data_IF_576042944876
#
_entry.id   IF_576042944876
#
_cell.length_a   1.000
_cell.length_b   1.000
_cell.length_c   1.000
_cell.angle_alpha   90.00
_cell.angle_beta   90.00
_cell.angle_gamma   90.00
#
_symmetry.space_group_name_H-M   'P 1'
#
loop_
_entity.id
_entity.type
_entity.pdbx_description
1 polymer ?
#
# COMPACT_ATOMS: atom_id res chain seq x y z
N UNK A 1 -0.24 30.12 -111.38
CA UNK A 1 0.61 29.56 -112.04
C UNK A 1 1.21 28.30 -111.09
N UNK A 2 1.10 27.16 -111.51
CA UNK A 2 2.09 26.47 -112.21
C UNK A 2 3.64 26.34 -111.30
N UNK A 3 4.24 25.22 -110.76
CA UNK A 3 3.75 23.38 -111.36
C UNK A 3 4.71 22.23 -110.91
N UNK A 4 4.18 21.33 -110.53
CA UNK A 4 5.24 20.50 -110.04
C UNK A 4 6.58 20.22 -110.78
N UNK A 5 7.24 19.17 -110.20
CA UNK A 5 7.55 17.95 -110.82
C UNK A 5 8.02 17.09 -109.60
N UNK A 6 8.16 15.86 -110.10
CA UNK A 6 8.31 14.48 -109.41
C UNK A 6 10.52 14.46 -109.18
N UNK A 7 10.56 13.47 -109.01
CA UNK A 7 10.73 12.06 -108.95
C UNK A 7 11.53 10.88 -107.49
N UNK A 8 10.40 9.59 -107.93
CA UNK A 8 10.81 8.13 -107.99
C UNK A 8 11.89 7.55 -107.06
N UNK A 9 11.96 6.87 -105.96
CA UNK A 9 13.40 5.52 -106.04
C UNK A 9 12.59 4.26 -105.42
N UNK A 10 12.60 3.39 -105.83
CA UNK A 10 12.03 1.88 -105.16
C UNK A 10 13.12 1.32 -104.80
N UNK A 11 12.43 0.69 -103.05
CA UNK A 11 13.18 -0.89 -103.27
C UNK A 11 11.99 -0.58 -101.54
N UNK A 12 11.80 -2.02 -100.98
CA UNK A 12 11.79 -3.45 -101.29
C UNK A 12 10.99 -4.17 -99.85
N UNK A 13 10.09 -5.54 -100.54
CA UNK A 13 9.66 -6.00 -99.87
C UNK A 13 9.81 -6.26 -98.45
N UNK A 14 8.74 -6.14 -97.33
CA UNK A 14 8.16 -7.38 -96.84
C UNK A 14 6.46 -7.50 -97.05
N UNK A 15 5.94 -8.73 -97.34
CA UNK A 15 4.98 -8.98 -96.74
C UNK A 15 4.59 -9.01 -95.27
N UNK A 16 4.10 -8.61 -94.58
CA UNK A 16 4.31 -8.83 -93.13
C UNK A 16 3.04 -9.43 -93.14
N UNK A 17 2.76 -10.66 -92.51
CA UNK A 17 1.46 -10.86 -92.42
C UNK A 17 0.90 -10.32 -91.08
N UNK A 18 -0.69 -10.54 -90.87
CA UNK A 18 -0.86 -9.31 -89.63
C UNK A 18 -1.17 -10.21 -88.90
N UNK A 19 -0.24 -10.04 -87.62
CA UNK A 19 -0.82 -10.78 -86.53
C UNK A 19 -1.99 -10.51 -85.91
N UNK A 20 -2.70 -11.30 -85.90
CA UNK A 20 -4.44 -10.97 -85.18
C UNK A 20 -4.11 -11.07 -83.33
N UNK A 21 -3.40 -9.66 -82.88
CA UNK A 21 -3.51 -9.30 -81.89
C UNK A 21 -4.77 -10.18 -80.90
N UNK A 22 -5.04 -10.43 -80.42
CA UNK A 22 -6.31 -11.29 -79.44
C UNK A 22 -6.43 -10.03 -78.96
N UNK A 23 -7.61 -9.38 -78.69
CA UNK A 23 -8.31 -8.48 -78.05
C UNK A 23 -8.84 -8.99 -76.21
N UNK A 24 -7.44 -9.75 -75.79
CA UNK A 24 -7.73 -10.67 -74.53
C UNK A 24 -7.17 -9.71 -73.30
N UNK A 25 -7.94 -8.22 -73.15
CA UNK A 25 -7.25 -7.47 -71.84
C UNK A 25 -8.38 -6.30 -71.07
N UNK A 26 -9.57 -6.29 -71.73
CA UNK A 26 -10.38 -5.90 -70.85
C UNK A 26 -11.34 -6.60 -69.88
N UNK A 27 -11.18 -7.58 -70.15
CA UNK A 27 -12.29 -8.32 -68.28
C UNK A 27 -11.44 -8.73 -67.54
N UNK A 28 -10.10 -8.95 -67.88
CA UNK A 28 -9.56 -9.87 -66.77
C UNK A 28 -8.76 -8.61 -66.03
N UNK A 29 -8.64 -7.16 -66.56
CA UNK A 29 -8.03 -5.99 -66.02
C UNK A 29 -9.14 -5.47 -65.29
N UNK A 30 -10.10 -5.67 -65.79
CA UNK A 30 -11.43 -4.88 -64.48
C UNK A 30 -11.26 -5.67 -63.15
N UNK A 31 -11.20 -7.54 -63.42
CA UNK A 31 -11.63 -8.00 -62.29
C UNK A 31 -10.15 -7.83 -61.08
N UNK A 32 -9.09 -7.57 -61.92
CA UNK A 32 -7.81 -7.35 -61.06
C UNK A 32 -8.27 -6.20 -60.11
N UNK A 33 -8.52 -4.96 -60.86
CA UNK A 33 -8.40 -3.46 -60.38
C UNK A 33 -9.68 -3.91 -59.00
N UNK A 34 -10.73 -4.22 -59.74
CA UNK A 34 -11.85 -4.31 -58.19
C UNK A 34 -11.21 -5.19 -57.14
N UNK A 35 -10.39 -6.27 -57.63
CA UNK A 35 -9.74 -7.41 -56.44
C UNK A 35 -9.01 -6.45 -55.66
N UNK A 36 -8.40 -5.85 -56.28
CA UNK A 36 -7.07 -4.57 -56.03
C UNK A 36 -7.81 -3.64 -54.99
N UNK A 37 -9.21 -3.03 -55.42
CA UNK A 37 -9.72 -2.24 -54.75
C UNK A 37 -9.99 -2.50 -53.39
N UNK A 38 -11.06 -3.76 -53.53
CA UNK A 38 -11.80 -4.55 -52.48
C UNK A 38 -10.70 -5.02 -51.13
N UNK A 39 -9.51 -5.13 -51.41
CA UNK A 39 -8.38 -5.94 -50.88
C UNK A 39 -7.78 -4.66 -49.88
N UNK A 40 -7.90 -3.47 -50.78
CA UNK A 40 -7.21 -1.62 -50.02
C UNK A 40 -8.15 -1.46 -49.54
N UNK A 41 -9.47 -1.72 -49.78
CA UNK A 41 -10.72 -1.30 -48.66
C UNK A 41 -10.78 -2.15 -47.16
N UNK A 42 -10.62 -3.18 -47.53
CA UNK A 42 -10.72 -4.34 -46.33
C UNK A 42 -9.42 -3.86 -45.33
N UNK A 43 -7.85 -3.48 -45.99
CA UNK A 43 -6.96 -3.36 -45.26
C UNK A 43 -7.12 -1.89 -44.13
N UNK A 44 -7.69 -0.82 -45.19
CA UNK A 44 -7.98 -0.03 -44.43
C UNK A 44 -9.11 0.31 -43.48
N UNK A 45 -10.15 -0.75 -43.95
CA UNK A 45 -11.07 -1.06 -42.63
C UNK A 45 -10.75 -1.58 -41.57
N UNK A 46 -9.97 -2.28 -41.32
CA UNK A 46 -8.89 -3.14 -40.47
C UNK A 46 -8.09 -2.04 -39.75
N UNK A 47 -7.47 -1.33 -40.31
CA UNK A 47 -6.70 -0.38 -40.03
C UNK A 47 -7.37 0.98 -38.92
N UNK A 48 -8.30 1.51 -40.03
CA UNK A 48 -9.72 2.19 -38.64
C UNK A 48 -9.79 1.60 -37.48
N UNK A 49 -10.42 0.46 -37.57
CA UNK A 49 -10.96 -0.27 -36.71
C UNK A 49 -9.36 -0.35 -35.41
N UNK A 50 -8.81 -0.80 -35.51
CA UNK A 50 -7.30 -0.94 -34.60
C UNK A 50 -7.12 0.51 -33.70
N UNK A 51 -7.01 1.76 -34.64
CA UNK A 51 -6.90 3.10 -34.68
C UNK A 51 -8.14 3.31 -33.29
N UNK A 52 -9.43 2.91 -34.14
CA UNK A 52 -10.34 3.58 -32.86
C UNK A 52 -10.11 2.58 -31.67
N UNK A 53 -9.84 1.67 -31.67
CA UNK A 53 -9.26 0.99 -30.11
C UNK A 53 -7.76 1.25 -29.47
N UNK A 54 -6.75 2.08 -30.08
CA UNK A 54 -5.71 2.70 -29.67
C UNK A 54 -6.25 3.48 -28.84
N UNK A 55 -7.11 4.95 -29.41
CA UNK A 55 -7.66 5.88 -29.00
C UNK A 55 -8.35 5.57 -27.44
N UNK A 56 -9.05 4.69 -27.83
CA UNK A 56 -10.14 4.79 -26.56
C UNK A 56 -8.99 4.05 -24.95
N UNK A 57 -7.97 3.18 -25.72
CA UNK A 57 -6.98 3.10 -24.65
C UNK A 57 -6.40 3.99 -23.65
N UNK A 58 -5.68 4.73 -25.02
CA UNK A 58 -5.07 6.16 -24.72
C UNK A 58 -5.98 6.85 -23.77
N UNK A 59 -7.09 6.98 -24.22
CA UNK A 59 -8.21 7.97 -23.05
C UNK A 59 -8.30 7.26 -21.85
N UNK A 60 -8.44 5.98 -21.67
CA UNK A 60 -8.62 5.52 -20.40
C UNK A 60 -7.58 5.87 -19.35
N UNK A 61 -6.42 5.18 -19.93
CA UNK A 61 -4.86 5.27 -19.41
C UNK A 61 -4.86 6.86 -18.62
N UNK A 62 -5.26 7.89 -19.69
CA UNK A 62 -4.85 9.21 -19.50
C UNK A 62 -5.56 9.70 -18.58
N UNK A 63 -7.42 9.32 -18.35
CA UNK A 63 -7.98 9.13 -17.21
C UNK A 63 -7.34 8.76 -15.71
N UNK A 64 -7.05 7.82 -15.56
CA UNK A 64 -6.30 6.99 -14.52
C UNK A 64 -5.22 7.66 -13.95
N UNK A 65 -3.99 8.10 -15.28
CA UNK A 65 -3.01 8.92 -14.58
C UNK A 65 -3.65 10.10 -14.20
N UNK A 66 -4.11 11.18 -14.56
CA UNK A 66 -4.89 12.26 -13.82
C UNK A 66 -5.63 11.61 -12.50
N UNK A 67 -6.67 10.53 -12.24
CA UNK A 67 -6.90 10.48 -11.22
C UNK A 67 -5.74 9.91 -10.61
N UNK A 68 -4.42 9.13 -10.59
CA UNK A 68 -3.91 8.99 -9.53
C UNK A 68 -2.66 10.11 -9.52
N UNK A 69 -2.65 10.99 -10.12
CA UNK A 69 -1.87 12.82 -9.64
C UNK A 69 -3.14 13.68 -8.87
N UNK A 70 -4.39 13.59 -9.33
CA UNK A 70 -4.97 13.95 -8.21
C UNK A 70 -4.96 13.17 -6.64
N UNK A 71 -5.10 12.12 -6.29
CA UNK A 71 -4.55 11.05 -5.34
C UNK A 71 -3.75 11.26 -4.75
N UNK A 72 -2.15 11.64 -5.04
CA UNK A 72 -1.11 11.94 -4.94
C UNK A 72 -1.43 13.29 -4.39
N UNK A 73 -1.93 14.67 -4.87
CA UNK A 73 -2.63 15.74 -4.13
C UNK A 73 -3.04 15.95 -2.97
N UNK A 74 -3.94 14.78 -3.15
CA UNK A 74 -5.25 14.53 -1.81
C UNK A 74 -4.01 14.21 -0.56
N UNK A 75 -3.40 13.34 -0.68
CA UNK A 75 -2.15 12.62 0.25
C UNK A 75 -0.84 13.55 0.65
N UNK A 76 -0.95 14.53 -0.07
CA UNK A 76 0.09 15.80 0.33
C UNK A 76 -0.53 16.59 0.75
N UNK A 77 -2.06 17.19 0.61
CA UNK A 77 -2.85 17.77 1.37
C UNK A 77 -2.49 17.06 2.92
N UNK A 78 -2.75 15.42 2.83
CA UNK A 78 -3.24 14.87 3.91
C UNK A 78 -2.22 15.07 5.22
N UNK A 79 -1.07 14.59 4.28
CA UNK A 79 0.18 14.70 5.01
C UNK A 79 0.34 16.20 5.66
N UNK A 80 -0.25 17.34 5.78
CA UNK A 80 0.41 18.57 5.91
C UNK A 80 -1.05 18.42 7.03
N UNK A 81 -2.15 17.72 7.09
CA UNK A 81 -3.09 17.98 7.78
C UNK A 81 -2.88 17.17 8.94
N UNK A 82 -1.77 16.11 9.50
CA UNK A 82 -1.31 15.02 10.30
C UNK A 82 -0.07 16.07 10.53
N UNK A 83 0.42 16.53 10.05
CA UNK A 83 1.80 17.74 10.15
C UNK A 83 1.28 18.75 11.51
N UNK A 84 0.00 19.28 11.08
CA UNK A 84 -0.73 20.62 11.69
C UNK A 84 -0.78 20.83 12.82
N UNK A 85 -1.79 18.78 12.56
CA UNK A 85 -2.62 18.50 13.72
C UNK A 85 -0.75 18.03 15.11
N UNK A 86 0.11 17.46 14.37
CA UNK A 86 0.89 16.94 15.36
C UNK A 86 1.84 18.53 16.26
N UNK A 87 1.61 19.36 15.44
CA UNK A 87 2.05 20.78 15.83
C UNK A 87 0.91 21.55 16.87
N UNK A 88 -0.22 21.46 16.47
CA UNK A 88 -1.29 22.00 17.77
C UNK A 88 -1.28 20.89 18.57
N UNK A 89 -1.69 19.81 18.37
CA UNK A 89 -2.00 18.49 19.43
C UNK A 89 -0.30 18.14 20.22
N UNK A 90 0.71 18.43 20.54
CA UNK A 90 1.80 17.74 20.60
C UNK A 90 2.10 16.68 21.97
N UNK A 91 2.61 15.76 21.57
CA UNK A 91 2.62 14.25 21.86
C UNK A 91 1.56 13.90 22.19
N UNK A 92 -0.29 13.89 21.88
CA UNK A 92 -1.16 13.24 21.99
C UNK A 92 -1.75 12.97 20.41
N UNK A 93 -2.14 11.65 20.19
CA UNK A 93 -3.32 11.42 19.14
C UNK A 93 -4.54 10.53 19.77
N UNK A 94 -5.82 11.59 19.36
CA UNK A 94 -6.87 10.87 19.61
C UNK A 94 -7.86 11.14 18.78
N UNK A 95 -9.04 10.16 18.93
CA UNK A 95 -10.57 10.66 17.71
C UNK A 95 -10.99 12.06 17.40
N UNK A 96 -10.94 13.01 18.66
CA UNK A 96 -11.47 13.78 18.05
C UNK A 96 -10.30 15.25 17.50
N UNK A 97 -9.73 14.84 16.99
CA UNK A 97 -8.93 15.27 15.99
C UNK A 97 -9.01 15.88 14.83
N UNK A 98 -8.60 16.81 14.48
CA UNK A 98 -8.75 17.33 13.16
C UNK A 98 -8.74 16.37 12.13
N UNK A 99 -7.83 15.28 12.21
CA UNK A 99 -7.24 13.98 11.52
C UNK A 99 -8.88 12.90 11.11
N UNK A 100 -9.78 12.64 12.15
CA UNK A 100 -10.46 12.11 12.65
C UNK A 100 -11.63 11.71 12.02
N UNK A 101 -11.86 12.69 11.19
CA UNK A 101 -13.25 13.69 10.47
C UNK A 101 -12.72 13.19 9.03
N UNK A 102 -14.00 12.44 8.64
CA UNK A 102 -13.80 11.48 7.43
C UNK A 102 -14.50 12.45 6.22
N UNK A 103 -13.69 12.43 4.94
CA UNK A 103 -14.22 13.21 3.98
C UNK A 103 -14.95 12.60 3.31
N UNK A 104 -16.38 12.62 3.20
CA UNK A 104 -17.08 12.08 2.35
C UNK A 104 -16.97 12.68 1.31
N UNK A 105 -18.03 12.33 0.26
CA UNK A 105 -17.80 12.07 -1.64
C UNK A 105 -17.99 13.64 -1.53
N UNK A 106 -17.11 14.76 -1.47
CA UNK A 106 -17.09 16.02 -1.90
C UNK A 106 -16.26 15.84 -3.69
N UNK A 107 -16.83 17.26 -4.55
CA UNK A 107 -16.29 17.64 -5.61
C UNK A 107 -15.14 17.96 -5.32
N UNK A 108 -14.42 17.87 -6.40
CA UNK A 108 -12.65 18.63 -6.20
C UNK A 108 -12.59 20.22 -6.12
N UNK A 109 -13.77 20.76 -6.79
CA UNK A 109 -13.75 21.98 -6.44
C UNK A 109 -14.32 22.58 -5.18
N UNK A 110 -14.88 21.77 -4.75
CA UNK A 110 -15.79 22.32 -3.37
C UNK A 110 -14.47 22.47 -2.13
N UNK A 111 -13.90 21.22 -2.62
CA UNK A 111 -12.99 20.93 -1.71
C UNK A 111 -11.56 22.00 -1.68
N UNK A 112 -11.32 22.17 -3.38
CA UNK A 112 -10.01 23.24 -3.68
C UNK A 112 -10.78 24.60 -2.97
N UNK A 113 -12.10 25.00 -3.55
CA UNK A 113 -12.72 26.75 -3.03
C UNK A 113 -12.75 26.38 -1.56
N UNK A 114 -12.31 25.02 -0.55
CA UNK A 114 -12.44 25.44 1.02
C UNK A 114 -10.91 26.20 0.92
N UNK A 115 -9.64 25.38 0.22
CA UNK A 115 -8.01 25.87 0.29
C UNK A 115 -7.70 27.16 -0.53
N UNK A 116 -8.45 27.97 -1.29
CA UNK A 116 -7.98 29.09 -1.82
C UNK A 116 -8.82 29.08 -3.65
N UNK A 117 -8.96 30.31 -3.79
CA UNK A 117 -9.80 30.71 -5.22
C UNK A 117 -8.77 30.32 -6.04
N UNK A 118 -9.20 29.19 -7.35
CA UNK A 118 -8.98 29.18 -8.81
C UNK A 118 -10.13 28.48 -9.02
N UNK A 119 -10.55 29.38 -10.91
CA UNK A 119 -11.33 28.75 -11.23
C UNK A 119 -11.55 27.16 -11.73
N UNK A 120 -13.02 26.96 -10.85
CA UNK A 120 -14.06 25.95 -11.31
C UNK A 120 -14.76 25.33 -12.28
N UNK A 121 -14.41 25.17 -13.66
CA UNK A 121 -13.99 24.91 -14.92
C UNK A 121 -13.34 23.78 -14.89
N UNK A 122 -12.12 23.41 -14.39
CA UNK A 122 -11.63 22.23 -14.65
C UNK A 122 -11.52 21.11 -13.31
N UNK A 123 -12.60 20.26 -13.35
CA UNK A 123 -12.88 19.12 -12.60
C UNK A 123 -13.85 19.07 -12.43
N UNK A 124 -15.07 19.48 -12.87
CA UNK A 124 -16.11 19.22 -12.07
C UNK A 124 -16.72 17.78 -12.28
N UNK A 125 -16.44 17.16 -12.91
CA UNK A 125 -16.61 15.55 -12.35
C UNK A 125 -15.98 15.03 -11.69
N UNK A 126 -15.01 15.47 -11.51
CA UNK A 126 -14.08 15.10 -9.67
C UNK A 126 -14.28 15.00 -8.49
N UNK A 127 -14.63 14.11 -7.68
CA UNK A 127 -14.80 13.48 -6.53
C UNK A 127 -14.15 12.71 -5.66
N UNK A 128 -13.86 13.98 -4.29
CA UNK A 128 -12.64 12.90 -3.42
C UNK A 128 -13.50 12.33 -2.15
N UNK A 129 -12.93 11.22 -1.65
CA UNK A 129 -13.84 10.97 -0.44
C UNK A 129 -11.88 10.22 0.23
N UNK A 130 -12.46 10.06 1.72
CA UNK A 130 -11.68 8.93 2.53
C UNK A 130 -11.73 9.78 3.82
N UNK A 131 -10.68 8.28 4.26
CA UNK A 131 -10.67 8.78 5.90
C UNK A 131 -9.27 8.44 6.53
N UNK A 132 -8.91 8.59 7.19
CA UNK A 132 -7.70 8.64 8.05
C UNK A 132 -8.11 7.36 9.65
N UNK A 133 -6.83 6.48 9.61
CA UNK A 133 -7.24 5.66 10.72
C UNK A 133 -5.54 5.83 11.57
N UNK A 134 -5.99 5.17 12.92
CA UNK A 134 -4.50 5.11 13.34
C UNK A 134 -4.19 3.83 13.32
N UNK A 135 -2.66 3.76 12.79
CA UNK A 135 -2.79 2.34 12.24
C UNK A 135 -1.85 1.91 13.84
N UNK A 136 -1.73 2.56 14.63
CA UNK A 136 -1.31 2.23 16.06
C UNK A 136 -2.29 1.74 17.37
N UNK A 137 -3.43 2.12 16.70
CA UNK A 137 -5.30 1.76 17.81
C UNK A 137 -4.66 0.11 17.31
N UNK A 138 -4.85 -0.48 16.28
CA UNK A 138 -4.29 -1.52 16.77
C UNK A 138 -3.16 -2.22 16.83
N UNK A 139 -3.62 -3.73 17.31
CA UNK A 139 -2.46 -4.64 17.42
C UNK A 139 -1.45 -5.01 16.77
N UNK A 140 0.07 -4.77 16.71
CA UNK A 140 0.82 -4.85 15.66
C UNK A 140 1.61 -6.17 15.62
N UNK A 141 1.37 -6.87 14.90
CA UNK A 141 1.91 -8.06 15.26
C UNK A 141 3.51 -8.26 14.92
N UNK A 142 4.39 -6.90 14.39
CA UNK A 142 5.91 -6.68 14.41
C UNK A 142 6.31 -6.95 16.25
N UNK A 143 5.40 -6.92 17.12
CA UNK A 143 5.56 -6.92 18.54
C UNK A 143 5.92 -8.04 19.24
N UNK A 144 5.56 -9.22 17.95
CA UNK A 144 5.62 -10.59 18.76
C UNK A 144 6.96 -10.68 18.73
N UNK A 145 7.80 -10.26 17.99
CA UNK A 145 9.56 -10.30 17.88
C UNK A 145 10.02 -9.16 18.51
N UNK A 146 10.93 -9.11 19.54
CA UNK A 146 11.70 -8.37 20.23
C UNK A 146 12.71 -8.47 19.75
N UNK A 147 13.99 -7.17 19.25
CA UNK A 147 15.57 -7.22 19.23
C UNK A 147 16.40 -6.79 20.43
N UNK A 148 16.53 -7.64 20.86
CA UNK A 148 17.15 -7.85 22.04
C UNK A 148 18.71 -6.74 21.85
N UNK A 149 19.03 -7.25 20.51
CA UNK A 149 20.59 -6.89 20.23
C UNK A 149 20.62 -7.13 18.82
N UNK A 150 21.41 -6.27 17.94
CA UNK A 150 21.07 -5.72 16.27
C UNK A 150 21.66 -7.13 16.00
N UNK A 151 20.59 -7.97 14.77
CA UNK A 151 20.11 -8.74 14.27
C UNK A 151 20.18 -10.24 15.20
N UNK A 152 19.72 -10.13 16.52
CA UNK A 152 19.21 -11.11 17.85
C UNK A 152 17.96 -10.95 17.94
N UNK A 153 17.25 -11.97 16.84
CA UNK A 153 15.63 -11.97 17.14
C UNK A 153 15.34 -13.05 18.12
N UNK A 154 14.66 -12.26 19.16
CA UNK A 154 14.06 -13.22 20.63
C UNK A 154 12.27 -12.96 20.22
N UNK A 155 11.78 -13.88 20.99
CA UNK A 155 10.07 -14.30 21.28
C UNK A 155 9.83 -13.32 22.10
N UNK A 156 9.05 -12.26 21.99
CA UNK A 156 8.36 -11.19 23.02
C UNK A 156 7.39 -12.23 23.75
N UNK A 157 7.37 -12.98 24.54
CA UNK A 157 6.22 -13.94 25.51
C UNK A 157 5.47 -12.88 25.95
N UNK A 158 5.62 -11.75 26.14
CA UNK A 158 4.19 -10.75 26.30
C UNK A 158 3.25 -10.38 26.05
N UNK A 159 4.18 -10.63 24.56
CA UNK A 159 3.11 -9.89 23.30
C UNK A 159 2.28 -10.66 22.57
N UNK A 160 3.14 -12.27 23.16
CA UNK A 160 2.35 -13.60 22.51
C UNK A 160 1.50 -14.04 23.73
N UNK A 161 1.20 -13.74 24.39
CA UNK A 161 -0.20 -13.75 25.13
C UNK A 161 -0.89 -12.89 25.10
N UNK A 162 -0.90 -11.69 25.05
CA UNK A 162 -1.48 -10.89 24.20
C UNK A 162 -2.26 -10.81 23.15
N UNK A 163 -1.21 -11.40 22.14
CA UNK A 163 -1.75 -11.77 20.92
C UNK A 163 -3.28 -12.96 21.19
N UNK A 164 -2.71 -13.84 21.48
CA UNK A 164 -3.12 -15.09 22.18
C UNK A 164 -4.89 -14.54 22.55
N UNK A 165 -4.60 -13.90 23.86
CA UNK A 165 -6.06 -12.95 24.03
C UNK A 165 -6.48 -12.66 23.20
N UNK A 166 -6.40 -11.61 22.30
CA UNK A 166 -7.01 -11.02 21.27
C UNK A 166 -7.43 -11.98 20.10
N UNK A 167 -6.77 -13.19 19.93
CA UNK A 167 -7.31 -14.54 19.43
C UNK A 167 -8.43 -14.98 19.79
N UNK A 168 -8.68 -14.98 21.33
CA UNK A 168 -9.70 -16.05 21.83
C UNK A 168 -10.38 -15.10 21.51
N UNK A 169 -10.54 -13.77 21.89
CA UNK A 169 -11.85 -12.69 21.96
C UNK A 169 -12.53 -12.48 20.83
N UNK A 170 -11.93 -12.47 19.68
CA UNK A 170 -12.32 -12.81 18.14
C UNK A 170 -12.80 -14.32 17.78
N UNK A 171 -12.63 -14.99 18.58
CA UNK A 171 -13.27 -16.57 18.62
C UNK A 171 -12.69 -17.49 17.90
N UNK A 172 -10.75 -17.16 17.88
CA UNK A 172 -10.24 -18.22 17.21
C UNK A 172 -8.72 -18.91 18.50
N UNK A 173 -8.39 -19.42 17.93
CA UNK A 173 -7.17 -20.48 18.78
C UNK A 173 -6.68 -19.17 19.13
N UNK A 174 -6.01 -19.28 20.21
CA UNK A 174 -4.60 -18.63 21.17
C UNK A 174 -3.52 -19.24 21.16
N UNK A 175 -3.36 -20.97 20.15
CA UNK A 175 -2.27 -21.35 19.98
C UNK A 175 -1.90 -20.90 18.76
N UNK A 176 -2.55 -20.20 17.82
CA UNK A 176 -1.87 -19.96 16.44
C UNK A 176 -0.87 -18.63 16.75
N UNK A 177 -1.00 -17.52 17.98
CA UNK A 177 -0.04 -16.87 18.51
C UNK A 177 1.05 -17.12 18.28
N UNK A 178 1.87 -18.58 19.00
CA UNK A 178 2.50 -18.76 18.96
C UNK A 178 3.50 -19.36 17.46
N UNK A 179 2.34 -19.62 16.40
CA UNK A 179 2.81 -19.77 15.30
C UNK A 179 3.47 -18.88 14.59
N UNK A 180 2.67 -18.07 15.23
CA UNK A 180 2.36 -16.53 13.86
C UNK A 180 3.81 -15.72 14.27
N UNK A 181 3.84 -15.90 15.54
CA UNK A 181 5.56 -15.05 15.72
C UNK A 181 6.24 -16.18 15.64
N UNK A 182 6.64 -17.39 15.48
CA UNK A 182 7.74 -18.27 15.08
C UNK A 182 8.07 -18.00 13.62
N UNK A 183 6.61 -17.83 12.65
CA UNK A 183 6.68 -17.17 11.31
C UNK A 183 7.42 -15.94 10.85
N UNK A 184 7.09 -15.36 11.93
CA UNK A 184 7.05 -13.66 11.81
C UNK A 184 9.08 -13.55 12.10
N UNK A 185 9.41 -14.28 13.31
CA UNK A 185 11.09 -14.28 13.64
C UNK A 185 11.50 -14.90 12.43
N UNK A 186 11.27 -16.17 11.49
CA UNK A 186 11.98 -16.09 10.21
C UNK A 186 12.07 -15.48 9.35
N UNK A 187 10.45 -15.02 9.23
CA UNK A 187 10.45 -13.78 8.32
C UNK A 187 11.46 -12.39 8.20
N UNK A 188 11.69 -12.21 9.23
CA UNK A 188 12.30 -10.87 9.66
C UNK A 188 13.58 -11.31 9.55
N UNK A 189 13.84 -12.29 9.76
CA UNK A 189 15.82 -12.86 9.25
C UNK A 189 15.89 -12.27 7.80
N UNK A 190 15.00 -11.99 6.82
CA UNK A 190 15.29 -11.79 5.69
C UNK A 190 14.97 -10.48 5.52
N UNK A 191 14.53 -9.13 6.77
CA UNK A 191 14.48 -8.32 6.72
C UNK A 191 15.23 -7.31 6.94
N UNK A 192 15.24 -6.02 6.14
CA UNK A 192 16.36 -4.88 6.31
C UNK A 192 16.14 -4.28 7.79
N UNK A 193 14.99 -4.25 8.36
CA UNK A 193 14.70 -3.59 9.80
C UNK A 193 15.39 -4.58 10.50
N UNK A 194 16.14 -6.14 10.47
CA UNK A 194 16.56 -6.70 11.79
C UNK A 194 17.58 -6.48 12.73
N UNK A 195 17.95 -4.97 11.87
CA UNK A 195 19.20 -4.55 12.64
C UNK A 195 18.84 -3.10 13.05
N UNK A 196 17.40 -2.93 13.42
CA UNK A 196 16.91 -1.53 14.17
C UNK A 196 16.53 -1.86 15.53
N UNK A 197 17.43 -1.21 16.50
CA UNK A 197 17.03 -1.51 17.45
C UNK A 197 15.84 -1.03 18.44
N UNK A 198 14.86 -1.03 19.08
CA UNK A 198 14.30 -0.38 19.41
C UNK A 198 14.77 1.26 20.36
N UNK A 199 14.61 1.98 20.26
CA UNK A 199 14.78 3.21 20.84
C UNK A 199 13.56 3.27 21.99
N UNK A 200 13.78 3.05 22.92
CA UNK A 200 12.93 3.57 23.91
C UNK A 200 13.16 4.50 24.63
N UNK A 201 12.24 6.00 24.92
CA UNK A 201 12.59 7.07 24.88
C UNK A 201 12.44 7.02 26.78
N UNK A 202 13.22 6.15 27.39
CA UNK A 202 13.80 6.51 28.54
C UNK A 202 15.14 6.14 28.66
N UNK A 203 15.64 7.23 28.88
CA UNK A 203 16.88 7.37 28.79
C UNK A 203 17.69 6.53 30.31
N UNK A 204 18.03 5.35 30.62
CA UNK A 204 18.40 4.78 31.31
C UNK A 204 20.36 3.85 30.59
N UNK A 205 20.72 4.78 30.56
CA UNK A 205 21.78 4.39 29.97
C UNK A 205 22.48 3.09 30.92
N UNK A 206 22.29 2.35 30.61
CA UNK A 206 22.48 0.36 31.21
C UNK A 206 24.64 0.26 30.66
N UNK A 207 25.19 0.97 31.31
CA UNK A 207 26.67 0.79 31.50
C UNK A 207 26.76 -1.09 31.40
N UNK A 208 26.88 -1.23 30.20
CA UNK A 208 27.70 -2.38 30.39
C UNK A 208 28.94 -2.83 29.64
N UNK A 209 29.59 -3.11 30.44
CA UNK A 209 31.27 -2.98 30.93
C UNK A 209 31.54 -3.88 29.74
N UNK A 210 33.12 -2.78 29.16
CA UNK A 210 34.11 -3.64 28.35
C UNK A 210 34.42 -5.25 28.96
N UNK A 211 34.44 -6.50 28.73
CA UNK A 211 35.29 -7.30 29.14
C UNK A 211 34.83 -8.73 28.61
N UNK A 212 35.61 -9.81 28.34
CA UNK A 212 35.63 -10.75 27.60
C UNK A 212 35.45 -11.57 26.73
N UNK A 213 36.66 -11.75 25.78
CA UNK A 213 36.54 -12.24 24.10
C UNK A 213 35.89 -13.23 23.92
N UNK A 214 35.41 -13.91 22.83
CA UNK A 214 34.65 -14.94 22.23
C UNK A 214 36.17 -15.37 21.64
N UNK A 215 36.62 -16.43 22.29
CA UNK A 215 37.22 -16.62 21.44
C UNK A 215 37.04 -17.97 20.51
N UNK A 216 37.49 -17.99 19.16
CA UNK A 216 37.32 -19.25 18.54
C UNK A 216 36.00 -19.69 17.61
N UNK A 217 35.89 -19.58 16.30
CA UNK A 217 35.36 -20.67 15.50
C UNK A 217 36.37 -20.08 14.15
N UNK A 218 37.16 -20.93 13.91
CA UNK A 218 37.71 -20.74 12.73
C UNK A 218 36.76 -21.36 11.35
N UNK A 219 36.49 -20.22 10.58
CA UNK A 219 35.90 -20.41 9.54
C UNK A 219 35.88 -19.74 8.56
N UNK A 220 37.23 -18.97 8.33
CA UNK A 220 37.43 -17.66 7.50
C UNK A 220 37.16 -18.64 5.96
N UNK A 221 35.56 -18.63 5.21
CA UNK A 221 35.26 -19.19 3.90
C UNK A 221 36.07 -18.33 2.83
N UNK A 222 36.37 -18.92 2.11
CA UNK A 222 36.42 -17.97 0.93
C UNK A 222 35.93 -17.77 -0.02
N UNK A 223 34.75 -17.20 0.35
CA UNK A 223 33.32 -17.01 -0.95
C UNK A 223 32.73 -15.77 -0.41
N UNK A 224 33.04 -15.04 -1.21
CA UNK A 224 32.41 -13.61 -0.85
C UNK A 224 31.13 -13.98 -1.14
N UNK A 225 30.35 -13.91 0.06
CA UNK A 225 28.48 -13.44 -0.20
C UNK A 225 28.98 -14.30 1.83
N UNK A 226 27.46 -13.72 2.26
CA UNK A 226 26.76 -14.13 3.54
C UNK A 226 26.31 -15.62 3.06
N UNK A 227 27.15 -16.77 3.23
CA UNK A 227 26.46 -17.77 3.42
C UNK A 227 26.74 -18.26 4.82
N UNK A 228 25.65 -18.09 5.80
CA UNK A 228 25.23 -18.89 7.22
C UNK A 228 25.08 -20.20 6.54
N UNK A 229 25.71 -20.91 8.07
CA UNK A 229 25.83 -22.57 7.92
C UNK A 229 24.60 -22.68 8.20
N UNK A 230 23.84 -23.69 7.44
CA UNK A 230 23.00 -24.68 7.69
C UNK A 230 21.63 -24.15 8.15
N UNK A 231 20.81 -23.19 8.06
CA UNK A 231 19.85 -22.49 8.18
C UNK A 231 18.88 -22.04 6.74
N UNK A 232 19.14 -22.76 6.03
CA UNK A 232 18.27 -22.39 4.32
C UNK A 232 17.22 -23.62 4.33
N UNK A 233 16.33 -23.57 5.11
CA UNK A 233 14.78 -23.91 4.89
C UNK A 233 14.47 -23.81 3.75
N UNK A 234 14.31 -24.81 2.49
CA UNK A 234 14.50 -25.08 0.72
C UNK A 234 13.43 -23.50 0.63
N UNK A 235 12.54 -23.26 1.31
CA UNK A 235 11.73 -22.11 0.84
C UNK A 235 11.92 -21.36 2.00
N UNK A 236 12.26 -20.05 1.55
CA UNK A 236 12.06 -18.78 2.72
C UNK A 236 11.26 -18.51 2.90
N UNK A 237 10.70 -17.82 4.11
CA UNK A 237 9.18 -17.61 4.21
C UNK A 237 9.10 -16.06 3.70
N UNK A 238 7.82 -15.81 3.08
CA UNK A 238 7.57 -14.81 2.46
C UNK A 238 7.58 -13.17 3.67
N UNK A 239 8.05 -11.93 3.53
CA UNK A 239 8.23 -11.04 4.58
C UNK A 239 7.06 -10.39 5.01
N UNK A 240 6.44 -10.52 5.74
CA UNK A 240 4.95 -10.02 6.19
C UNK A 240 4.82 -8.32 6.58
N UNK A 241 4.50 -8.76 5.36
CA UNK A 241 3.81 -6.72 4.80
C UNK A 241 3.09 -6.72 5.42
N UNK A 242 1.60 -7.59 5.44
CA UNK A 242 0.51 -6.71 5.78
C UNK A 242 -0.38 -8.54 6.42
N UNK A 243 -1.84 -7.94 6.88
CA UNK A 243 -2.38 -9.16 7.62
C UNK A 243 -2.85 -9.98 6.73
N UNK A 244 -2.73 -9.76 5.07
CA UNK A 244 -2.95 -10.72 4.25
C UNK A 244 -2.04 -11.60 4.32
N UNK A 245 -0.49 -11.70 4.85
CA UNK A 245 0.43 -13.00 5.23
C UNK A 245 -0.12 -13.81 6.06
N UNK A 246 -0.88 -13.42 6.90
CA UNK A 246 -1.13 -14.32 8.02
C UNK A 246 -2.08 -15.92 7.50
N UNK A 247 -2.24 -15.70 6.05
CA UNK A 247 -2.86 -16.71 4.90
C UNK A 247 -1.35 -17.96 4.90
N UNK A 248 0.19 -17.09 4.89
CA UNK A 248 1.33 -18.34 4.92
C UNK A 248 1.18 -18.77 6.12
N UNK A 249 0.45 -18.67 7.33
CA UNK A 249 0.98 -19.46 8.64
C UNK A 249 0.03 -20.32 8.45
N UNK A 250 0.16 -21.50 9.03
CA UNK A 250 -0.31 -22.63 9.69
C UNK A 250 -1.85 -22.42 10.16
N UNK A 251 -2.97 -22.76 9.73
CA UNK A 251 -4.05 -22.85 10.58
C UNK A 251 -4.97 -21.56 10.49
N UNK A 252 -4.18 -20.12 9.92
CA UNK A 252 -5.22 -19.27 9.40
C UNK A 252 -6.44 -19.62 7.90
N UNK A 253 -7.38 -19.50 8.11
CA UNK A 253 -8.36 -19.35 7.06
C UNK A 253 -8.56 -17.72 6.36
N UNK A 254 -9.42 -17.75 5.53
CA UNK A 254 -9.45 -16.46 4.74
C UNK A 254 -10.71 -15.98 5.89
N UNK A 255 -11.41 -16.84 6.51
CA UNK A 255 -12.31 -15.94 7.58
C UNK A 255 -12.25 -15.59 8.80
N UNK A 256 -10.73 -16.61 9.26
CA UNK A 256 -10.19 -16.06 10.27
C UNK A 256 -9.61 -14.57 9.68
N UNK A 257 -8.50 -14.48 9.14
CA UNK A 257 -8.28 -13.42 8.55
C UNK A 257 -8.92 -11.81 8.70
N UNK A 258 -10.00 -12.30 8.09
CA UNK A 258 -10.75 -11.13 7.55
C UNK A 258 -11.82 -10.71 8.88
N UNK A 259 -11.93 -11.48 10.36
CA UNK A 259 -12.32 -11.30 11.65
C UNK A 259 -10.97 -10.77 12.30
N UNK A 260 -9.96 -10.56 12.25
CA UNK A 260 -8.65 -10.03 12.53
C UNK A 260 -8.56 -8.73 12.12
N UNK A 261 -8.92 -8.71 10.51
CA UNK A 261 -8.50 -7.29 10.18
C UNK A 261 -8.56 -6.09 10.81
N UNK A 262 -9.44 -6.04 11.47
CA UNK A 262 -9.84 -4.63 11.84
C UNK A 262 -9.17 -4.50 13.16
N UNK A 263 -9.06 -5.33 13.99
CA UNK A 263 -8.21 -5.20 15.29
C UNK A 263 -6.13 -5.48 15.18
N UNK A 264 -5.27 -5.84 14.04
CA UNK A 264 -4.63 -6.07 13.93
C UNK A 264 -3.96 -5.47 12.22
N UNK A 265 -2.54 -5.06 12.63
CA UNK A 265 -1.25 -4.35 11.91
C UNK A 265 -0.01 -5.08 11.53
N UNK A 266 0.48 -4.60 10.96
CA UNK A 266 2.00 -5.33 10.69
C UNK A 266 2.57 -3.77 10.16
N UNK A 267 3.32 -3.34 10.86
CA UNK A 267 3.94 -1.93 11.10
C UNK A 267 5.46 -2.49 10.66
N UNK A 268 6.26 -1.46 10.21
CA UNK A 268 7.79 -1.49 9.72
C UNK A 268 8.89 -1.85 11.47
N UNK A 269 8.05 -1.42 12.13
CA UNK A 269 8.56 -1.16 13.51
C UNK A 269 7.97 -1.32 14.69
N UNK A 270 8.58 -2.22 16.11
CA UNK A 270 7.78 -2.59 16.76
C UNK A 270 7.36 -1.28 17.47
N UNK A 271 6.07 -0.67 17.81
CA UNK A 271 5.40 0.27 18.29
C UNK A 271 4.14 -0.16 19.68
N UNK A 272 3.99 0.89 20.64
CA UNK A 272 3.23 0.55 21.64
C UNK A 272 1.29 0.84 21.02
N UNK A 273 0.78 0.60 21.38
CA UNK A 273 -0.58 0.72 21.25
C UNK A 273 -1.45 2.13 21.44
N UNK A 274 -2.26 2.57 20.79
CA UNK A 274 -2.63 3.90 21.45
C UNK A 274 -3.60 3.85 21.76
N UNK A 275 -3.65 4.20 23.23
CA UNK A 275 -5.18 3.84 24.14
C UNK A 275 -6.18 4.77 24.33
N UNK A 276 -6.20 6.27 23.16
CA UNK A 276 -7.02 7.16 22.78
C UNK A 276 -7.81 5.88 21.51
N UNK A 277 -7.23 5.78 20.61
CA UNK A 277 -7.90 5.20 19.85
C UNK A 277 -7.99 3.56 19.20
N UNK A 278 -7.41 2.96 20.17
CA UNK A 278 -7.38 1.22 20.20
C UNK A 278 -8.89 0.78 20.67
N UNK A 279 -9.38 -0.40 19.87
CA UNK A 279 -10.80 -1.01 20.04
C UNK A 279 -10.50 -1.47 21.46
N UNK A 280 -11.96 -1.94 21.68
CA UNK A 280 -12.19 -2.55 23.32
C UNK A 280 -11.66 -3.86 23.45
N UNK A 281 -11.49 -4.28 21.95
CA UNK A 281 -11.08 -5.71 21.87
C UNK A 281 -9.47 -5.51 22.17
N UNK A 282 -8.73 -4.55 21.50
CA UNK A 282 -7.19 -4.31 21.23
C UNK A 282 -6.86 -3.77 22.63
N UNK A 283 -7.87 -3.01 23.92
CA UNK A 283 -7.19 -2.88 25.17
C UNK A 283 -7.20 -4.31 25.59
N UNK A 284 -8.73 -4.90 26.02
CA UNK A 284 -8.79 -5.95 26.15
C UNK A 284 -7.52 -7.08 26.75
N UNK A 285 -6.85 -7.39 24.94
CA UNK A 285 -6.18 -8.23 24.75
C UNK A 285 -4.62 -7.56 25.32
N UNK A 286 -4.47 -6.35 25.58
CA UNK A 286 -2.87 -5.83 25.96
C UNK A 286 -3.09 -5.70 27.11
N UNK A 287 -4.38 -5.51 27.99
CA UNK A 287 -4.29 -5.31 29.33
C UNK A 287 -4.54 -6.67 30.03
N UNK A 288 -3.72 -7.29 30.86
CA UNK A 288 -3.68 -8.70 31.68
C UNK A 288 -4.74 -8.35 32.11
N UNK A 289 -6.08 -9.61 32.27
CA UNK A 289 -7.03 -9.49 33.42
C UNK A 289 -8.68 -8.81 33.30
N UNK A 290 -8.26 -8.00 31.87
CA UNK A 290 -9.27 -7.19 31.47
C UNK A 290 -10.14 -7.35 30.87
N UNK A 291 -11.51 -7.69 30.72
CA UNK A 291 -12.02 -8.14 29.98
C UNK A 291 -12.93 -7.27 29.16
N UNK A 292 -13.65 -7.73 27.96
CA UNK A 292 -14.40 -6.56 27.32
C UNK A 292 -15.23 -5.95 27.45
N UNK A 293 -16.15 -5.95 28.66
CA UNK A 293 -16.86 -4.86 29.11
C UNK A 293 -16.21 -3.84 29.45
N UNK A 294 -15.31 -4.43 30.50
CA UNK A 294 -14.58 -3.29 31.11
C UNK A 294 -13.41 -2.08 29.98
N UNK A 295 -13.01 -3.31 29.64
CA UNK A 295 -12.70 -2.09 28.23
C UNK A 295 -13.65 -1.13 26.84
N UNK A 296 -14.76 -1.95 27.15
CA UNK A 296 -16.37 -0.73 26.60
C UNK A 296 -15.97 0.27 27.55
N UNK A 297 -16.52 0.37 29.26
CA UNK A 297 -16.24 1.30 29.45
C UNK A 297 -15.31 2.12 29.59
N UNK A 298 -14.11 1.54 29.96
CA UNK A 298 -12.70 2.56 29.54
C UNK A 298 -12.90 3.50 28.19
N UNK A 299 -13.25 2.42 27.09
CA UNK A 299 -13.32 3.15 25.48
C UNK A 299 -14.31 4.39 25.71
N UNK A 300 -15.54 4.37 26.33
CA UNK A 300 -16.76 5.30 26.66
C UNK A 300 -16.06 6.27 27.80
N UNK A 301 -15.49 5.72 28.59
CA UNK A 301 -15.33 7.07 29.49
C UNK A 301 -13.96 8.30 28.67
N UNK A 302 -13.31 7.75 27.77
CA UNK A 302 -12.37 8.38 27.13
C UNK A 302 -12.65 9.52 26.34
N UNK A 303 -13.91 8.83 24.90
CA UNK A 303 -14.77 9.88 24.45
C UNK A 303 -15.21 10.80 24.76
N UNK A 304 -15.14 11.01 26.15
CA UNK A 304 -15.27 12.33 26.93
C UNK A 304 -14.15 12.49 27.52
N UNK A 305 -13.35 12.28 27.85
CA UNK A 305 -11.88 12.75 28.53
C UNK A 305 -10.72 11.87 27.86
N UNK A 306 -10.08 12.31 26.86
CA UNK A 306 -8.97 11.46 26.43
C UNK A 306 -7.40 11.83 27.34
N UNK A 307 -6.93 10.98 26.90
CA UNK A 307 -5.67 10.54 27.55
C UNK A 307 -4.32 11.05 27.78
N UNK A 308 -4.30 12.66 28.47
CA UNK A 308 -2.81 13.11 28.09
C UNK A 308 -1.28 12.24 27.95
N UNK A 309 -1.25 11.32 28.88
CA UNK A 309 -0.34 10.66 28.96
C UNK A 309 -0.36 9.29 29.77
N UNK A 310 0.77 8.69 29.99
CA UNK A 310 0.48 6.70 30.01
C UNK A 310 0.52 6.28 31.34
N UNK A 311 0.37 7.83 32.30
CA UNK A 311 -0.16 7.81 33.78
C UNK A 311 -1.65 7.94 34.20
N UNK A 312 -1.81 8.58 32.53
CA UNK A 312 -3.67 9.01 32.85
C UNK A 312 -4.66 7.83 32.31
N UNK A 313 -3.66 7.00 31.77
CA UNK A 313 -4.18 5.52 31.31
C UNK A 313 -4.03 4.98 32.83
N UNK A 314 -2.87 4.90 33.32
CA UNK A 314 -2.85 3.96 34.26
C UNK A 314 -3.63 3.94 35.49
N UNK A 315 -4.21 5.11 35.50
CA UNK A 315 -5.25 5.39 36.48
C UNK A 315 -6.74 5.24 36.08
N UNK A 316 -6.95 5.22 34.81
CA UNK A 316 -8.15 4.95 34.10
C UNK A 316 -8.71 3.51 34.08
N UNK A 317 -7.07 2.43 34.30
CA UNK A 317 -6.77 0.79 34.30
C UNK A 317 -7.15 0.76 35.47
N UNK A 318 -6.56 0.87 36.79
CA UNK A 318 -6.96 0.97 38.32
C UNK A 318 -8.43 1.57 38.63
N UNK A 319 -8.68 2.79 38.20
CA UNK A 319 -10.21 2.43 38.27
C UNK A 319 -11.57 1.47 37.61
N UNK A 320 -11.09 0.78 36.75
CA UNK A 320 -11.37 -0.69 36.04
C UNK A 320 -11.38 -1.27 36.68
N UNK A 321 -10.75 -1.51 37.73
CA UNK A 321 -10.53 -2.70 38.38
C UNK A 321 -9.10 -3.60 38.25
N UNK A 322 -8.10 -2.90 37.11
CA UNK A 322 -7.37 -3.60 36.93
C UNK A 322 -5.93 -3.37 38.02
N UNK A 323 -5.15 -4.45 38.46
CA UNK A 323 -3.94 -4.13 39.46
C UNK A 323 -2.62 -3.79 38.35
N UNK A 324 -2.09 -2.90 39.00
CA UNK A 324 -1.08 -1.79 38.78
C UNK A 324 0.25 -3.19 38.51
N UNK A 325 0.57 -4.08 38.94
CA UNK A 325 1.66 -5.01 38.87
C UNK A 325 1.75 -6.07 37.24
N UNK A 326 0.34 -5.40 36.81
CA UNK A 326 0.09 -6.28 35.57
C UNK A 326 0.37 -5.50 34.64
N UNK A 327 0.27 -4.21 34.49
CA UNK A 327 0.44 -3.07 33.21
C UNK A 327 1.91 -3.02 32.79
N UNK A 328 2.15 -3.56 31.69
CA UNK A 328 3.97 -3.05 31.06
C UNK A 328 2.94 -1.97 29.90
N UNK A 329 4.24 -0.60 30.92
CA UNK A 329 3.76 0.97 30.09
C UNK A 329 3.92 0.99 28.74
N UNK A 330 5.21 -0.32 28.83
CA UNK A 330 6.55 -0.04 27.76
C UNK A 330 5.51 -0.32 26.07
N UNK A 331 4.17 -1.12 26.31
CA UNK A 331 3.24 -1.31 25.61
C UNK A 331 2.02 -0.32 24.86
N UNK A 332 1.72 0.72 25.88
CA UNK A 332 0.78 1.39 26.19
C UNK A 332 1.35 2.92 25.71
N UNK A 333 0.72 3.51 24.99
CA UNK A 333 1.09 5.02 24.35
C UNK A 333 -0.54 5.86 24.33
N UNK A 334 -0.25 6.95 23.91
CA UNK A 334 -1.55 8.02 23.66
C UNK A 334 -1.09 9.11 22.68
N UNK A 335 0.17 8.63 21.85
CA UNK A 335 0.55 9.44 20.31
C UNK A 335 0.84 8.15 20.02
N UNK A 336 0.62 8.46 18.19
CA UNK A 336 0.72 7.87 17.05
C UNK A 336 1.28 8.81 16.31
N UNK A 337 2.50 7.43 15.36
CA UNK A 337 3.61 7.62 14.63
C UNK A 337 2.94 7.40 13.22
N UNK A 338 2.18 6.15 13.47
CA UNK A 338 1.87 5.78 11.92
C UNK A 338 0.80 5.75 12.38
N UNK A 339 -0.21 6.18 10.23
CA UNK A 339 -0.99 6.52 10.32
C UNK A 339 -1.85 5.78 8.99
N UNK A 340 -3.18 5.29 8.70
CA UNK A 340 -3.13 4.49 7.36
C UNK A 340 -4.35 5.85 6.49
N UNK A 341 -4.17 5.92 5.53
CA UNK A 341 -4.95 7.19 4.73
C UNK A 341 -5.88 6.26 3.92
N UNK A 342 -6.78 6.20 3.85
CA UNK A 342 -7.88 5.73 3.06
C UNK A 342 -8.40 6.91 2.03
N UNK A 343 -8.12 6.66 0.63
CA UNK A 343 -8.47 7.41 -0.39
C UNK A 343 -8.91 7.01 -1.77
N UNK A 344 -10.18 7.80 -2.36
CA UNK A 344 -10.47 7.35 -3.01
C UNK A 344 -11.14 8.67 -4.01
N UNK A 345 -10.66 8.44 -5.40
CA UNK A 345 -10.84 9.52 -6.46
C UNK A 345 -11.20 8.88 -6.97
N UNK A 346 -12.57 9.55 -8.01
CA UNK A 346 -12.76 8.96 -8.92
C UNK A 346 -13.02 10.60 -9.86
N UNK A 347 -12.29 10.69 -11.27
CA UNK A 347 -12.50 11.24 -12.18
C UNK A 347 -12.96 10.83 -13.17
N UNK A 348 -14.26 11.16 -13.53
CA UNK A 348 -15.12 10.81 -14.58
C UNK A 348 -15.56 9.05 -14.61
N UNK A 349 -15.14 8.36 -15.37
CA UNK A 349 -15.07 7.28 -15.14
C UNK A 349 -14.02 6.55 -14.65
N UNK A 350 -12.77 7.56 -14.59
CA UNK A 350 -11.73 6.37 -13.86
C UNK A 350 -11.54 6.57 -12.34
N UNK A 351 -11.53 5.30 -11.83
CA UNK A 351 -11.54 5.70 -9.74
C UNK A 351 -10.44 4.73 -9.58
N UNK A 352 -9.57 5.46 -8.48
CA UNK A 352 -8.26 5.74 -7.51
C UNK A 352 -8.99 4.94 -6.14
N UNK A 353 -8.88 3.72 -5.63
CA UNK A 353 -8.81 3.51 -4.79
C UNK A 353 -7.38 3.25 -4.27
N UNK A 354 -7.24 3.94 -2.92
CA UNK A 354 -5.67 3.70 -2.67
C UNK A 354 -5.61 3.64 -0.82
N UNK A 355 -5.29 2.78 -0.22
CA UNK A 355 -4.41 2.87 0.97
C UNK A 355 -3.33 3.19 1.01
N UNK A 356 -2.58 4.01 1.83
CA UNK A 356 -0.81 4.56 2.01
C UNK A 356 -0.90 4.64 3.80
N UNK A 357 0.26 3.72 3.85
CA UNK A 357 0.54 3.88 5.14
C UNK A 357 1.63 5.11 5.52
N UNK A 358 1.05 5.84 6.37
CA UNK A 358 2.06 7.12 6.47
C UNK A 358 2.67 6.76 7.74
N UNK A 359 4.15 7.62 8.10
CA UNK A 359 4.79 7.44 9.08
C UNK A 359 5.23 9.10 9.59
N UNK A 360 4.49 9.92 10.77
CA UNK A 360 4.91 10.55 11.68
C UNK A 360 5.94 10.51 12.16
N UNK A 361 7.46 11.89 11.93
CA UNK A 361 8.25 11.67 13.27
C UNK A 361 7.37 12.79 14.43
N UNK A 362 7.73 12.04 15.51
CA UNK A 362 6.97 12.14 16.97
C UNK A 362 8.08 13.16 17.53
N UNK A 363 8.99 13.98 17.02
CA UNK A 363 9.93 15.19 17.39
C UNK A 363 9.64 16.21 16.54
N UNK A 364 9.86 16.04 15.14
CA UNK A 364 10.17 16.80 13.90
C UNK A 364 8.94 17.11 13.52
N UNK A 365 7.88 15.69 13.87
CA UNK A 365 6.56 16.10 12.57
C UNK A 365 6.43 15.92 11.66
N UNK A 366 7.60 15.81 10.58
CA UNK A 366 7.69 15.13 9.54
C UNK A 366 7.10 14.11 9.05
N UNK A 367 6.73 13.85 8.05
CA UNK A 367 6.08 12.67 7.21
C UNK A 367 6.23 12.04 6.10
N UNK A 368 6.57 10.83 5.76
CA UNK A 368 6.96 10.24 5.06
C UNK A 368 5.87 9.05 4.84
N UNK A 369 5.91 8.73 3.53
CA UNK A 369 5.03 7.49 2.95
C UNK A 369 5.92 6.07 3.02
N UNK A 370 5.26 5.28 3.85
CA UNK A 370 6.14 3.97 3.96
C UNK A 370 5.74 3.22 2.90
N UNK A 371 4.58 2.76 2.54
CA UNK A 371 3.94 2.20 1.82
C UNK A 371 2.65 2.66 1.23
N UNK A 372 2.46 2.17 -0.66
CA UNK A 372 1.09 2.29 -1.35
C UNK A 372 0.75 1.19 -1.12
N UNK A 373 -0.51 1.11 -1.26
CA UNK A 373 -1.59 0.49 -2.04
C UNK A 373 -2.75 0.39 -2.57
N UNK A 374 -2.81 0.07 -4.03
CA UNK A 374 -4.00 0.52 -4.78
C UNK A 374 -5.18 -0.97 -4.24
N UNK A 375 -6.44 -0.82 -4.40
CA UNK A 375 -7.19 -1.74 -3.93
C UNK A 375 -7.53 -2.02 -5.97
N UNK A 376 -7.64 -2.97 -6.38
CA UNK A 376 -8.29 -3.24 -7.42
C UNK A 376 -9.69 -3.13 -7.71
#
# INVERSE_FOLDING_TARGET
>A
MRAQPFPVRRRSRNRARPSTRKAAGKGAAIITALLVVALSAILVSGMLWRQQVQLRRIENQRLLAQAQWIARGALDWTRLVLRSEADTSAGITYLGGTWGVPVAKTRLSDFLGQIGEVRADQGADTYLSGSIEDAQARFNLRDLVAISAPGMLQLNVTEIESFARLLAIVGLDGSLAKNTATYLRSSLAYSATRYQAQSTSNGTQSQQLAGGGGQGGANFTSNPGLADAGSNSAVAPLQMTSVDSLLDVPGFTADAVARLRPFVTILPTATPVNMNTASAEVVAAVVPGMNVSQAQGFVARRQTVFFHNVGDVQLALQGSGVQQTTIDTTQLDVNTSYFLVHGRVQHERAVVDRTTLVWRDPLTHTTRIVRVRDEP
#
